data_IF_522275507771
#
_entry.id   IF_522275507771
#
_cell.length_a   1.000
_cell.length_b   1.000
_cell.length_c   1.000
_cell.angle_alpha   90.00
_cell.angle_beta   90.00
_cell.angle_gamma   90.00
#
_symmetry.space_group_name_H-M   'P 1'
#
loop_
_entity.id
_entity.type
_entity.pdbx_description
1 polymer ?
#
# COMPACT_ATOMS: atom_id res chain seq x y z
N UNK A 1 8.25 -8.15 29.45
CA UNK A 1 8.86 -6.02 28.60
C UNK A 1 8.65 -5.51 29.62
N UNK A 2 6.92 -4.89 29.72
CA UNK A 2 6.55 -4.30 30.82
C UNK A 2 7.59 -3.94 32.19
N UNK A 3 7.41 -4.99 33.28
CA UNK A 3 8.32 -5.23 34.24
C UNK A 3 9.18 -4.84 34.23
N UNK A 4 10.19 -5.13 33.11
CA UNK A 4 11.86 -4.49 32.99
C UNK A 4 12.06 -3.15 32.26
N UNK A 5 11.09 -2.57 31.59
CA UNK A 5 11.20 -1.34 31.72
C UNK A 5 11.19 0.24 32.92
N UNK A 6 9.99 -0.88 33.94
CA UNK A 6 9.43 -0.73 34.96
C UNK A 6 10.98 -0.10 35.96
N UNK A 7 11.08 -1.31 36.06
CA UNK A 7 12.90 -1.57 36.96
C UNK A 7 13.58 -0.93 36.43
N UNK A 8 13.55 -0.62 35.06
CA UNK A 8 14.60 0.36 34.95
C UNK A 8 14.85 1.53 34.77
N UNK A 9 13.14 2.19 34.57
CA UNK A 9 12.99 3.48 35.39
C UNK A 9 13.13 3.87 36.82
N UNK A 10 13.24 2.98 37.66
CA UNK A 10 13.56 2.83 38.90
C UNK A 10 14.53 3.05 39.34
N UNK A 11 15.93 2.63 38.36
CA UNK A 11 17.24 2.90 38.77
C UNK A 11 17.58 4.07 38.08
N UNK A 12 17.15 4.58 36.86
CA UNK A 12 17.08 5.48 35.85
C UNK A 12 15.95 6.22 35.66
N UNK A 13 15.95 7.44 36.53
CA UNK A 13 14.47 7.69 36.21
C UNK A 13 14.29 9.01 34.98
N UNK A 14 15.32 9.25 34.84
CA UNK A 14 15.59 10.45 33.70
C UNK A 14 16.38 10.10 32.70
N UNK A 15 16.06 9.03 32.03
CA UNK A 15 16.59 8.13 31.21
C UNK A 15 15.38 8.64 29.78
N UNK A 16 15.49 9.19 28.44
CA UNK A 16 14.71 10.02 27.87
C UNK A 16 14.61 8.32 26.56
N UNK A 17 15.47 7.89 26.15
CA UNK A 17 15.65 6.92 25.60
C UNK A 17 14.61 5.70 26.25
N UNK A 18 15.15 5.60 26.91
CA UNK A 18 14.77 4.37 28.26
C UNK A 18 12.56 4.72 27.94
N UNK A 19 12.47 6.34 27.92
CA UNK A 19 11.13 7.07 28.34
C UNK A 19 10.63 6.36 26.89
N UNK A 20 10.88 6.61 25.68
CA UNK A 20 10.46 6.71 24.43
C UNK A 20 10.54 4.64 24.27
N UNK A 21 11.42 4.08 24.36
CA UNK A 21 11.29 2.30 23.75
C UNK A 21 10.30 2.16 24.73
N UNK A 22 9.84 2.85 26.05
CA UNK A 22 8.87 1.95 27.07
C UNK A 22 7.83 2.49 26.02
N UNK A 23 7.42 3.88 25.79
CA UNK A 23 6.36 4.48 24.83
C UNK A 23 6.23 3.12 23.52
N UNK A 24 7.06 2.80 23.14
CA UNK A 24 7.20 2.46 21.86
C UNK A 24 6.24 0.91 22.28
N UNK A 25 6.99 -0.02 23.36
CA UNK A 25 6.25 -0.85 23.77
C UNK A 25 4.58 -0.70 24.12
N UNK A 26 4.29 0.94 24.86
CA UNK A 26 3.06 0.79 25.03
C UNK A 26 1.70 0.85 23.91
N UNK A 27 2.34 1.02 22.85
CA UNK A 27 1.64 1.19 21.47
C UNK A 27 1.65 0.03 20.72
N UNK A 28 2.69 -0.96 20.99
CA UNK A 28 2.58 -1.90 20.75
C UNK A 28 1.28 -2.79 21.46
N UNK A 29 1.46 -2.72 22.62
CA UNK A 29 0.62 -2.94 23.43
C UNK A 29 -1.19 -2.49 24.02
N UNK A 30 -1.30 -1.69 22.96
CA UNK A 30 -2.35 -0.51 22.45
C UNK A 30 -2.81 0.28 23.55
N UNK A 31 -2.07 0.72 24.47
CA UNK A 31 -1.73 1.40 25.89
C UNK A 31 -1.35 2.73 25.02
N UNK A 32 -2.09 3.55 24.32
CA UNK A 32 -1.44 4.82 23.60
C UNK A 32 -1.95 6.13 24.72
N UNK A 33 -2.96 6.05 25.37
CA UNK A 33 -2.11 7.02 26.26
C UNK A 33 -1.51 7.07 27.40
N UNK A 34 -0.86 6.00 27.67
CA UNK A 34 0.21 5.41 28.77
C UNK A 34 1.24 6.02 27.36
N UNK A 35 1.52 5.58 26.63
CA UNK A 35 2.80 5.83 25.59
C UNK A 35 2.58 7.09 25.53
N UNK A 36 1.72 8.18 25.08
CA UNK A 36 1.58 9.82 25.04
C UNK A 36 2.46 10.29 26.37
N UNK A 37 1.86 9.37 27.72
CA UNK A 37 2.82 10.39 28.97
C UNK A 37 4.43 10.36 29.04
N UNK A 38 4.39 8.22 28.33
CA UNK A 38 5.88 8.61 28.54
C UNK A 38 6.82 9.63 27.14
N UNK A 39 5.82 9.52 26.18
CA UNK A 39 6.84 10.31 25.11
C UNK A 39 6.80 11.81 25.63
N UNK A 40 6.20 11.95 26.49
CA UNK A 40 5.96 13.56 27.08
C UNK A 40 6.97 14.26 28.02
N UNK A 41 7.28 12.81 28.81
CA UNK A 41 7.77 12.25 29.50
C UNK A 41 9.81 13.13 29.19
N UNK A 42 9.64 11.79 28.10
CA UNK A 42 10.87 11.84 27.28
C UNK A 42 11.10 13.30 27.00
N UNK A 43 10.80 14.15 26.20
CA UNK A 43 10.30 15.31 25.28
C UNK A 43 10.64 16.51 26.73
N UNK A 44 10.13 16.27 27.85
CA UNK A 44 10.82 16.84 29.11
C UNK A 44 12.04 17.20 29.52
N UNK A 45 12.61 15.67 29.00
CA UNK A 45 14.23 15.34 29.43
C UNK A 45 15.07 15.74 28.08
N UNK A 46 14.54 15.43 27.54
CA UNK A 46 15.22 15.66 26.40
C UNK A 46 15.09 16.20 24.77
N UNK A 47 14.41 17.54 24.89
CA UNK A 47 13.49 18.44 23.83
C UNK A 47 14.30 18.17 22.51
N UNK A 48 15.28 17.56 22.44
CA UNK A 48 16.41 17.75 20.98
C UNK A 48 16.00 16.55 20.52
N UNK A 49 15.57 15.53 20.83
CA UNK A 49 15.03 14.05 20.76
C UNK A 49 14.21 13.75 19.94
N UNK A 50 14.30 13.44 18.29
CA UNK A 50 13.28 13.50 17.40
C UNK A 50 12.57 12.55 17.59
N UNK A 51 13.07 11.05 18.28
CA UNK A 51 11.87 10.31 18.36
C UNK A 51 10.34 10.21 19.00
N UNK A 52 10.64 10.97 20.09
CA UNK A 52 9.17 11.02 20.74
C UNK A 52 7.75 12.06 19.85
N UNK A 53 8.77 12.65 19.06
CA UNK A 53 7.93 13.41 18.59
C UNK A 53 7.61 13.08 16.87
N UNK A 54 8.21 11.75 16.38
CA UNK A 54 7.87 10.91 15.24
C UNK A 54 6.34 10.28 15.64
N UNK A 55 6.55 9.36 17.36
CA UNK A 55 5.84 8.53 18.13
C UNK A 55 4.65 9.52 18.38
N UNK A 56 5.09 10.81 18.90
CA UNK A 56 3.81 11.27 18.95
C UNK A 56 2.48 11.71 18.02
N UNK A 57 3.32 12.28 16.72
CA UNK A 57 2.64 12.29 15.45
C UNK A 57 1.93 11.06 15.04
N UNK A 58 2.92 10.44 14.88
CA UNK A 58 1.85 8.91 14.32
C UNK A 58 0.77 8.42 15.18
N UNK A 59 0.73 8.40 16.50
CA UNK A 59 -0.35 8.18 17.13
C UNK A 59 -1.44 9.10 16.85
N UNK A 60 -1.22 10.99 16.48
CA UNK A 60 -2.01 11.77 16.24
C UNK A 60 -2.54 11.55 14.96
N UNK A 61 -2.13 11.35 14.29
CA UNK A 61 -2.28 10.31 12.98
C UNK A 61 -3.33 9.70 12.83
N UNK A 62 -3.33 8.56 13.84
CA UNK A 62 -4.20 7.22 13.97
C UNK A 62 -5.58 7.74 14.77
N UNK A 63 -5.30 8.88 15.56
CA UNK A 63 -6.58 9.67 15.39
C UNK A 63 -7.33 10.36 14.75
N UNK A 64 -6.85 10.62 13.92
CA UNK A 64 -7.30 11.39 13.15
C UNK A 64 -7.36 13.27 13.60
N UNK A 65 -6.19 13.26 14.36
CA UNK A 65 -5.90 14.81 14.74
C UNK A 65 -5.06 15.17 13.72
N UNK A 66 -5.31 15.65 12.64
CA UNK A 66 -4.12 15.83 11.01
C UNK A 66 -3.06 17.14 11.68
N UNK A 67 -3.82 17.89 12.61
CA UNK A 67 -3.20 19.37 12.75
C UNK A 67 -2.14 19.16 13.74
N UNK A 68 -2.61 18.58 14.88
CA UNK A 68 -1.43 17.85 15.93
C UNK A 68 -0.39 16.95 15.62
N UNK A 69 -0.71 16.33 14.35
CA UNK A 69 -0.02 15.04 13.87
C UNK A 69 1.42 15.78 12.74
N UNK A 70 1.23 17.26 11.99
CA UNK A 70 1.71 17.75 11.39
C UNK A 70 2.78 18.77 12.23
N UNK A 71 2.36 19.48 12.81
CA UNK A 71 3.03 19.99 13.68
C UNK A 71 3.70 19.11 14.82
N UNK A 72 3.82 17.91 15.14
CA UNK A 72 4.72 16.88 15.97
C UNK A 72 5.77 16.69 15.02
N UNK A 73 5.26 16.24 13.97
CA UNK A 73 6.22 16.21 12.52
C UNK A 73 7.02 16.85 11.81
N UNK A 74 6.58 18.07 12.34
CA UNK A 74 7.41 19.35 11.67
C UNK A 74 8.57 19.60 12.61
N UNK A 75 8.35 19.29 14.46
CA UNK A 75 9.18 19.56 15.02
C UNK A 75 10.00 18.39 14.95
N UNK A 76 9.93 17.09 14.52
CA UNK A 76 10.61 15.72 14.06
C UNK A 76 11.83 16.15 13.10
N UNK A 77 11.15 16.18 12.16
CA UNK A 77 11.95 16.86 10.23
C UNK A 77 12.67 17.85 10.78
N UNK A 78 12.38 19.16 11.63
CA UNK A 78 13.57 20.31 11.99
C UNK A 78 14.57 19.40 12.70
N UNK A 79 14.71 18.73 13.63
CA UNK A 79 15.61 18.09 14.78
C UNK A 79 16.69 16.93 13.78
N UNK A 80 15.68 15.85 13.04
CA UNK A 80 16.22 15.21 11.97
C UNK A 80 15.79 15.42 10.55
N UNK A 81 16.01 16.03 9.68
CA UNK A 81 15.50 16.59 8.37
C UNK A 81 15.86 15.22 7.35
N UNK A 82 16.69 14.44 8.04
CA UNK A 82 16.48 13.68 6.64
C UNK A 82 15.82 11.82 6.85
N UNK A 83 14.96 11.95 7.79
CA UNK A 83 14.46 10.76 8.85
C UNK A 83 13.64 10.38 7.52
N UNK A 84 13.27 9.15 6.91
CA UNK A 84 12.55 8.41 6.07
C UNK A 84 11.03 8.48 6.87
N UNK A 85 10.92 7.94 8.42
CA UNK A 85 9.77 7.57 8.47
C UNK A 85 9.14 8.80 9.18
N UNK A 86 9.48 10.33 9.88
CA UNK A 86 8.42 10.89 9.66
C UNK A 86 8.35 11.81 8.18
N UNK A 87 9.09 11.59 7.40
CA UNK A 87 8.47 11.86 6.07
C UNK A 87 7.49 11.08 5.26
N UNK A 88 7.63 9.84 5.33
CA UNK A 88 6.67 9.09 5.21
C UNK A 88 5.13 9.28 5.87
N UNK A 89 4.97 9.53 7.35
CA UNK A 89 4.31 9.97 8.11
C UNK A 89 3.63 11.63 7.51
N UNK A 90 4.62 12.22 7.51
CA UNK A 90 3.90 13.54 7.23
C UNK A 90 3.23 13.58 5.94
N UNK A 91 3.95 12.90 4.73
CA UNK A 91 3.23 12.66 3.65
C UNK A 91 1.65 12.28 4.06
N UNK A 92 1.42 11.45 4.74
CA UNK A 92 0.26 10.44 4.92
C UNK A 92 -0.54 11.27 5.80
N UNK A 93 -0.15 12.36 6.46
CA UNK A 93 -1.22 13.51 7.13
C UNK A 93 -1.51 14.23 5.93
N UNK A 94 -0.39 15.10 4.88
CA UNK A 94 -0.57 15.78 3.72
C UNK A 94 -1.79 15.27 3.03
N UNK A 95 -1.76 13.63 2.59
CA UNK A 95 -2.57 13.25 1.74
C UNK A 95 -4.32 13.14 2.46
N UNK A 96 -4.12 13.15 3.77
CA UNK A 96 -5.64 13.08 4.34
C UNK A 96 -6.19 14.68 4.50
N UNK A 97 -5.40 15.61 4.52
CA UNK A 97 -5.40 16.91 4.00
C UNK A 97 -5.96 17.81 2.78
N UNK A 98 -5.58 16.09 1.68
CA UNK A 98 -5.78 16.56 0.41
C UNK A 98 -4.64 17.22 -0.36
N UNK A 99 -3.57 17.43 0.17
CA UNK A 99 -2.23 18.19 -0.15
C UNK A 99 -1.20 17.30 -1.02
N UNK A 100 -2.07 16.94 -2.25
CA UNK A 100 -1.04 15.90 -2.50
C UNK A 100 -0.05 16.20 -3.42
N UNK A 101 0.39 17.74 -3.55
CA UNK A 101 1.58 17.93 -4.40
C UNK A 101 2.81 18.38 -2.89
N UNK A 102 2.13 18.56 -1.89
CA UNK A 102 3.24 18.65 -0.71
C UNK A 102 3.62 17.52 -0.03
N UNK A 103 2.68 16.58 0.06
CA UNK A 103 3.15 14.76 0.33
C UNK A 103 4.03 14.20 -0.62
N UNK A 104 4.11 14.80 -2.08
CA UNK A 104 4.90 14.29 -3.09
C UNK A 104 6.02 15.13 -2.45
N UNK A 105 6.45 15.91 -2.26
CA UNK A 105 7.64 16.83 -2.16
C UNK A 105 8.35 15.66 -0.85
N UNK A 106 7.59 15.83 0.46
CA UNK A 106 7.84 15.15 1.57
C UNK A 106 8.20 13.27 1.37
N UNK A 107 7.46 12.85 0.20
CA UNK A 107 7.90 11.19 -0.48
C UNK A 107 9.12 11.10 -1.01
N UNK A 108 9.92 12.36 -1.67
CA UNK A 108 10.81 12.39 -2.62
C UNK A 108 11.90 12.59 -2.03
N UNK A 109 11.63 13.40 -0.51
CA UNK A 109 12.78 13.82 0.37
C UNK A 109 13.51 12.58 1.16
N UNK A 110 12.55 11.64 1.88
CA UNK A 110 12.56 10.74 2.56
C UNK A 110 12.97 9.62 1.73
N UNK A 111 12.75 9.13 0.52
CA UNK A 111 13.25 8.12 -0.59
C UNK A 111 14.53 8.46 -0.51
N UNK A 112 15.70 9.50 -0.66
CA UNK A 112 16.96 9.83 -0.81
C UNK A 112 17.66 9.15 0.31
N UNK A 113 16.78 9.32 1.78
CA UNK A 113 17.79 8.47 2.61
C UNK A 113 17.20 7.09 2.77
N UNK A 114 16.50 6.25 2.29
CA UNK A 114 16.21 5.10 1.93
C UNK A 114 17.14 4.10 1.84
N UNK A 115 17.85 3.08 2.87
CA UNK A 115 19.01 2.65 2.31
C UNK A 115 19.05 1.15 1.63
N UNK A 116 18.24 1.48 0.81
CA UNK A 116 17.22 -0.06 0.02
C UNK A 116 16.89 -0.64 0.85
N UNK A 117 16.30 -0.82 2.36
CA UNK A 117 15.56 -0.84 3.39
C UNK A 117 13.96 -1.40 2.61
N UNK A 118 13.64 -2.77 2.15
CA UNK A 118 12.40 -3.30 1.89
C UNK A 118 11.08 -3.06 2.15
N UNK A 119 10.96 -2.70 3.92
CA UNK A 119 10.38 -2.19 4.31
C UNK A 119 9.47 -0.97 4.24
N UNK A 120 10.88 0.22 4.26
CA UNK A 120 10.71 1.40 3.74
C UNK A 120 10.29 1.81 2.03
N UNK A 121 10.31 0.95 1.26
CA UNK A 121 10.36 0.98 -0.14
C UNK A 121 8.75 0.61 -0.30
N UNK A 122 8.71 -0.81 0.60
CA UNK A 122 6.92 -0.74 0.39
C UNK A 122 6.31 -0.17 0.99
N UNK A 123 6.37 0.54 2.06
CA UNK A 123 5.71 1.92 2.28
C UNK A 123 5.62 2.87 1.64
N UNK A 124 6.23 3.39 1.31
CA UNK A 124 6.43 5.00 0.44
C UNK A 124 5.77 4.49 -1.03
N UNK A 125 5.86 2.96 -1.27
CA UNK A 125 5.38 2.53 -2.96
C UNK A 125 3.53 2.69 -2.71
N UNK A 126 3.05 1.83 -1.12
CA UNK A 126 2.06 2.35 -0.60
C UNK A 126 1.26 3.58 -0.89
N UNK A 127 1.88 4.41 -0.09
CA UNK A 127 1.89 5.78 -0.21
C UNK A 127 1.60 6.80 -1.40
N UNK A 128 2.68 6.62 -2.16
CA UNK A 128 2.33 7.13 -3.70
C UNK A 128 1.76 6.38 -4.38
N UNK A 129 1.03 4.91 -4.62
CA UNK A 129 -0.23 4.18 -4.82
C UNK A 129 -1.39 5.30 -4.58
N UNK A 130 -1.57 5.93 -3.42
CA UNK A 130 -2.57 6.08 -2.64
C UNK A 130 -3.09 8.06 -3.39
N UNK A 131 -1.31 7.72 -3.27
CA UNK A 131 -1.44 9.63 -3.68
C UNK A 131 -1.62 9.88 -5.30
N UNK A 132 -1.89 8.48 -5.95
CA UNK A 132 -2.38 8.57 -7.21
C UNK A 132 -0.70 9.09 -8.07
N UNK A 133 0.17 8.76 -7.30
CA UNK A 133 1.47 9.43 -8.24
C UNK A 133 2.37 8.01 -8.76
N UNK A 134 1.40 7.47 -9.29
CA UNK A 134 1.85 5.89 -10.40
C UNK A 134 3.45 5.61 -10.47
N UNK A 135 3.92 6.80 -11.51
CA UNK A 135 5.58 7.06 -12.26
C UNK A 135 6.62 6.63 -11.11
N UNK A 136 6.11 7.56 -10.04
CA UNK A 136 6.88 7.28 -8.87
C UNK A 136 6.71 5.91 -7.95
N UNK A 137 5.67 5.58 -8.02
CA UNK A 137 5.28 4.09 -7.40
C UNK A 137 6.00 3.44 -7.97
N UNK A 138 5.80 3.25 -9.59
CA UNK A 138 6.61 2.06 -10.01
C UNK A 138 8.08 1.95 -10.41
N UNK A 139 8.87 3.15 -10.34
CA UNK A 139 10.14 3.29 -9.69
C UNK A 139 10.61 3.03 -8.25
N UNK A 140 9.71 2.53 -6.91
CA UNK A 140 10.10 2.33 -6.33
C UNK A 140 9.87 0.81 -6.28
N UNK A 141 8.66 0.31 -6.61
CA UNK A 141 8.83 -0.59 -6.93
C UNK A 141 9.54 -1.54 -7.52
N UNK A 142 9.93 -1.15 -8.65
CA UNK A 142 10.91 -1.49 -9.27
C UNK A 142 12.47 -1.64 -8.74
N UNK A 143 12.94 -1.01 -7.60
CA UNK A 143 14.28 -1.20 -6.82
C UNK A 143 13.48 -2.47 -5.39
N UNK A 144 12.22 -2.14 -5.35
CA UNK A 144 11.63 -3.21 -4.03
C UNK A 144 12.02 -4.84 -4.73
N UNK A 145 11.04 -4.94 -5.64
CA UNK A 145 11.12 -6.32 -6.46
C UNK A 145 12.81 -6.87 -7.18
N UNK A 146 13.68 -6.02 -6.67
CA UNK A 146 14.99 -6.90 -7.43
C UNK A 146 15.62 -6.94 -5.75
N UNK A 147 15.17 -6.56 -4.93
CA UNK A 147 16.08 -6.36 -3.71
C UNK A 147 15.35 -7.22 -2.87
N UNK A 148 13.94 -7.70 -3.46
CA UNK A 148 12.82 -8.72 -2.44
C UNK A 148 12.09 -9.76 -4.00
N UNK A 149 12.55 -10.59 -4.54
CA UNK A 149 12.26 -11.01 -5.35
C UNK A 149 11.26 -11.79 -5.46
N UNK A 150 10.78 -12.32 -4.23
CA UNK A 150 9.82 -13.49 -4.02
C UNK A 150 9.24 -12.68 -3.29
N UNK A 151 8.48 -11.60 -3.00
CA UNK A 151 8.06 -10.90 -2.74
C UNK A 151 6.64 -10.47 -3.80
N UNK A 152 5.56 -11.64 -3.52
CA UNK A 152 4.48 -11.80 -3.80
C UNK A 152 3.55 -10.01 -4.01
N UNK A 153 3.23 -9.88 -3.22
CA UNK A 153 2.72 -8.60 -2.74
C UNK A 153 3.34 -6.98 -3.93
N UNK A 154 4.70 -7.36 -3.74
CA UNK A 154 5.80 -6.30 -4.25
C UNK A 154 5.51 -6.12 -5.92
N UNK A 155 5.60 -7.87 -6.18
CA UNK A 155 5.35 -7.91 -7.88
C UNK A 155 3.97 -7.36 -8.15
N UNK A 156 2.88 -7.84 -7.49
CA UNK A 156 1.33 -7.38 -7.70
C UNK A 156 0.77 -5.75 -7.63
N UNK A 157 1.86 -4.90 -6.74
CA UNK A 157 1.77 -3.67 -6.89
C UNK A 157 2.76 -3.01 -7.88
N UNK A 158 3.48 -3.79 -8.16
CA UNK A 158 4.32 -3.45 -9.72
C UNK A 158 2.76 -3.73 -10.99
N UNK A 159 2.51 -4.28 -11.25
CA UNK A 159 1.48 -4.77 -12.26
C UNK A 159 0.50 -3.82 -11.95
N UNK A 160 -0.59 -3.02 -11.06
CA UNK A 160 -0.96 -1.91 -10.40
C UNK A 160 -0.19 -0.71 -11.48
N UNK A 161 0.96 -0.60 -10.95
CA UNK A 161 1.38 0.60 -11.48
C UNK A 161 1.33 0.33 -13.01
N UNK A 162 1.44 -0.48 -13.73
CA UNK A 162 1.37 -0.72 -15.27
C UNK A 162 0.28 -0.70 -15.55
N UNK A 163 -0.82 -0.98 -14.75
CA UNK A 163 -2.35 -1.36 -15.58
C UNK A 163 -2.41 0.26 -15.33
N UNK A 164 -2.32 0.53 -14.29
CA UNK A 164 -2.52 2.61 -14.04
C UNK A 164 -1.79 3.26 -15.38
N UNK A 165 -1.03 3.24 -15.69
CA UNK A 165 -0.58 3.05 -16.96
C UNK A 165 -1.02 3.34 -18.23
N UNK A 166 -1.49 2.17 -18.10
CA UNK A 166 -2.48 1.31 -19.48
C UNK A 166 -1.05 0.56 -20.12
N UNK A 167 -0.26 0.30 -19.18
CA UNK A 167 0.82 -0.89 -19.86
C UNK A 167 0.34 -2.03 -19.53
N UNK A 168 -0.88 -2.47 -20.32
CA UNK A 168 -1.24 -3.96 -20.29
C UNK A 168 -0.56 -5.15 -20.11
N UNK A 169 0.26 -5.27 -21.75
CA UNK A 169 1.28 -6.05 -21.51
C UNK A 169 2.38 -6.60 -20.41
N UNK A 170 2.96 -5.21 -20.26
CA UNK A 170 4.20 -5.89 -18.80
C UNK A 170 3.42 -5.76 -17.47
N UNK A 171 2.18 -4.59 -17.54
CA UNK A 171 1.23 -5.46 -16.08
C UNK A 171 0.71 -6.72 -16.39
N UNK A 172 0.69 -7.39 -17.04
CA UNK A 172 -0.07 -9.34 -17.45
C UNK A 172 1.16 -9.56 -16.76
N UNK A 173 2.49 -9.05 -17.40
CA UNK A 173 3.65 -10.08 -17.07
C UNK A 173 3.99 -10.16 -16.07
N UNK A 174 4.10 -9.11 -15.15
CA UNK A 174 4.48 -8.68 -14.08
C UNK A 174 3.25 -9.01 -13.03
N UNK A 175 1.93 -8.87 -13.17
CA UNK A 175 0.96 -9.73 -12.53
C UNK A 175 1.18 -11.68 -12.41
N UNK A 176 1.29 -12.21 -13.57
CA UNK A 176 1.33 -13.38 -13.57
C UNK A 176 2.71 -13.98 -12.49
N UNK A 177 3.88 -13.07 -12.37
CA UNK A 177 4.99 -13.35 -11.82
C UNK A 177 4.87 -13.27 -10.28
N UNK A 178 3.56 -12.38 -9.96
CA UNK A 178 3.34 -12.12 -8.69
C UNK A 178 2.20 -13.65 -8.21
N UNK A 179 1.43 -13.97 -9.18
CA UNK A 179 0.65 -15.07 -8.80
C UNK A 179 1.28 -16.75 -8.89
N UNK A 180 3.00 -16.84 -9.63
CA UNK A 180 3.76 -17.36 -9.62
C UNK A 180 4.08 -17.77 -8.53
N UNK A 181 4.29 -16.74 -7.56
CA UNK A 181 4.92 -16.86 -6.02
C UNK A 181 4.21 -16.85 -5.40
N UNK A 182 2.87 -16.84 -5.53
CA UNK A 182 1.60 -16.85 -4.36
C UNK A 182 0.23 -17.39 -5.71
N UNK A 183 -0.18 -18.49 -5.89
CA UNK A 183 -1.19 -18.80 -6.83
C UNK A 183 -2.59 -18.36 -5.92
N UNK A 184 -2.49 -18.44 -5.05
CA UNK A 184 -3.82 -18.19 -3.99
C UNK A 184 -3.97 -16.77 -3.80
N UNK A 185 -3.83 -15.82 -4.56
CA UNK A 185 -3.97 -14.00 -4.49
C UNK A 185 -5.09 -13.69 -5.42
N UNK A 186 -6.31 -13.86 -5.06
CA UNK A 186 -8.20 -13.38 -5.29
C UNK A 186 -7.62 -11.92 -5.99
N UNK A 187 -6.86 -11.09 -5.05
CA UNK A 187 -7.05 -9.62 -5.79
C UNK A 187 -5.84 -9.49 -7.30
N UNK A 188 -4.74 -10.26 -7.02
CA UNK A 188 -4.12 -10.65 -8.57
C UNK A 188 -4.84 -11.12 -9.36
N UNK A 189 -5.64 -12.36 -9.17
CA UNK A 189 -6.32 -12.76 -10.75
C UNK A 189 -7.69 -11.65 -10.95
N UNK A 190 -8.13 -10.70 -10.43
CA UNK A 190 -9.36 -9.96 -10.35
C UNK A 190 -8.41 -8.95 -11.08
N UNK A 191 -6.99 -8.65 -10.79
CA UNK A 191 -6.81 -7.43 -11.49
C UNK A 191 -5.95 -8.17 -13.27
N UNK A 192 -5.54 -9.32 -13.00
CA UNK A 192 -5.46 -9.77 -14.44
C UNK A 192 -6.39 -10.29 -15.20
N UNK A 193 -7.89 -10.48 -14.50
CA UNK A 193 -8.86 -10.38 -15.30
C UNK A 193 -9.27 -9.04 -15.62
N UNK A 194 -9.29 -7.75 -14.89
CA UNK A 194 -9.52 -6.73 -15.65
C UNK A 194 -8.71 -6.37 -16.80
N UNK A 195 -7.47 -6.81 -16.73
CA UNK A 195 -6.52 -6.50 -18.03
C UNK A 195 -6.81 -6.94 -19.22
N UNK A 196 -7.30 -8.84 -19.00
CA UNK A 196 -7.27 -8.99 -20.17
C UNK A 196 -8.76 -8.63 -20.81
N UNK A 197 -9.77 -8.61 -20.00
CA UNK A 197 -11.15 -7.55 -20.49
C UNK A 197 -10.62 -6.37 -21.18
N UNK A 198 -9.80 -5.69 -20.86
CA UNK A 198 -9.77 -4.26 -21.44
C UNK A 198 -8.64 -4.78 -22.72
N UNK A 199 -7.78 -5.92 -23.08
CA UNK A 199 -7.55 -6.19 -23.99
C UNK A 199 -8.48 -6.88 -25.12
N UNK A 200 -9.69 -7.41 -24.51
CA UNK A 200 -10.85 -8.23 -25.12
C UNK A 200 -10.12 -9.77 -25.78
N UNK A 201 -9.40 -10.25 -24.59
CA UNK A 201 -9.23 -11.30 -24.17
C UNK A 201 -9.93 -12.15 -23.14
N UNK A 202 -11.13 -12.43 -23.85
CA UNK A 202 -12.34 -12.97 -22.90
C UNK A 202 -12.64 -14.31 -22.23
N UNK A 203 -11.46 -15.43 -23.15
CA UNK A 203 -11.40 -16.65 -21.97
C UNK A 203 -10.31 -16.52 -21.32
N UNK A 204 -9.26 -16.00 -21.41
CA UNK A 204 -8.02 -15.70 -20.35
C UNK A 204 -9.11 -14.50 -19.24
N UNK A 205 -9.76 -13.92 -19.33
CA UNK A 205 -10.25 -13.52 -18.68
C UNK A 205 -11.11 -14.02 -17.79
N UNK A 206 -12.08 -14.95 -18.43
CA UNK A 206 -12.88 -15.81 -17.57
C UNK A 206 -11.97 -17.10 -16.83
N UNK A 207 -10.72 -17.30 -17.24
CA UNK A 207 -10.12 -18.89 -16.41
C UNK A 207 -9.52 -17.80 -15.10
N UNK A 208 -9.18 -16.16 -15.40
CA UNK A 208 -8.98 -15.86 -14.09
C UNK A 208 -10.20 -15.39 -12.68
N UNK A 209 -11.15 -15.27 -13.40
CA UNK A 209 -12.26 -15.38 -12.96
C UNK A 209 -12.56 -16.10 -11.95
N UNK A 210 -13.09 -17.55 -12.71
CA UNK A 210 -13.49 -18.65 -12.63
C UNK A 210 -12.06 -19.00 -11.24
N UNK A 211 -11.06 -19.00 -11.37
CA UNK A 211 -10.04 -19.74 -10.28
C UNK A 211 -9.94 -18.22 -9.25
N UNK A 212 -10.04 -17.07 -9.25
CA UNK A 212 -10.44 -16.40 -7.83
C UNK A 212 -12.15 -16.61 -7.43
N UNK A 213 -13.21 -17.20 -8.17
CA UNK A 213 -13.73 -17.45 -6.78
C UNK A 213 -13.81 -18.72 -6.68
N UNK A 214 -13.24 -19.44 -7.28
CA UNK A 214 -12.66 -20.47 -6.59
C UNK A 214 -12.05 -20.99 -5.12
N UNK A 215 -11.70 -19.45 -5.14
CA UNK A 215 -10.46 -18.88 -4.15
C UNK A 215 -11.73 -18.70 -2.87
N UNK A 216 -12.03 -17.34 -3.36
CA UNK A 216 -13.03 -16.98 -2.83
C UNK A 216 -14.38 -16.61 -3.69
N UNK A 217 -15.14 -17.65 -3.09
CA UNK A 217 -16.75 -17.66 -3.69
C UNK A 217 -17.05 -16.37 -3.48
N UNK A 218 -17.35 -15.91 -2.36
CA UNK A 218 -18.24 -14.47 -2.21
C UNK A 218 -17.50 -12.96 -2.76
N UNK A 219 -16.03 -13.11 -3.22
CA UNK A 219 -16.15 -11.81 -3.93
C UNK A 219 -16.91 -11.23 -4.57
N UNK A 220 -17.38 -10.21 -4.41
CA UNK A 220 -18.98 -9.76 -5.20
C UNK A 220 -18.13 -8.72 -6.13
N UNK A 221 -16.84 -8.41 -6.57
CA UNK A 221 -16.16 -7.86 -7.47
C UNK A 221 -15.59 -8.82 -8.56
N UNK A 222 -15.30 -10.14 -8.50
CA UNK A 222 -15.33 -11.31 -9.65
C UNK A 222 -16.71 -11.52 -9.99
N UNK A 223 -17.30 -11.52 -8.98
CA UNK A 223 -19.10 -12.43 -9.23
C UNK A 223 -19.59 -10.81 -10.54
N UNK A 224 -19.39 -9.67 -10.07
CA UNK A 224 -19.73 -8.77 -11.13
C UNK A 224 -18.86 -9.00 -12.77
N UNK A 225 -17.73 -9.40 -12.45
CA UNK A 225 -17.03 -9.56 -13.72
C UNK A 225 -17.64 -10.66 -14.37
N UNK A 226 -18.25 -11.80 -13.83
CA UNK A 226 -18.68 -12.74 -14.40
C UNK A 226 -20.02 -12.64 -15.36
N UNK A 227 -20.96 -11.49 -14.53
CA UNK A 227 -21.75 -10.99 -15.10
C UNK A 227 -21.81 -10.15 -16.37
N UNK A 228 -20.55 -9.41 -16.07
CA UNK A 228 -20.11 -8.31 -17.36
C UNK A 228 -19.76 -9.61 -18.98
N UNK A 229 -18.63 -11.00 -18.58
CA UNK A 229 -18.22 -12.01 -19.21
C UNK A 229 -19.63 -12.32 -19.90
N UNK A 230 -20.80 -12.34 -19.01
CA UNK A 230 -22.25 -13.43 -19.51
C UNK A 230 -23.03 -12.29 -20.67
N UNK A 231 -22.82 -11.55 -19.66
CA UNK A 231 -23.47 -9.97 -20.63
C UNK A 231 -22.78 -10.12 -22.60
N UNK A 232 -21.28 -10.27 -22.33
CA UNK A 232 -20.95 -10.02 -23.78
C UNK A 232 -20.85 -11.08 -24.67
N UNK A 233 -20.73 -12.17 -23.98
CA UNK A 233 -20.73 -13.91 -24.42
C UNK A 233 -21.97 -14.36 -25.10
N UNK A 234 -23.72 -13.27 -24.71
CA UNK A 234 -24.89 -13.49 -24.88
C UNK A 234 -24.89 -12.78 -25.98
N UNK A 235 -24.58 -11.58 -26.38
CA UNK A 235 -24.29 -10.30 -27.17
C UNK A 235 -23.66 -11.25 -28.17
N UNK A 236 -22.85 -11.31 -28.28
CA UNK A 236 -21.81 -12.13 -29.34
C UNK A 236 -22.41 -12.91 -30.07
N UNK A 237 -22.70 -13.97 -29.12
CA UNK A 237 -23.72 -15.35 -29.44
C UNK A 237 -25.41 -15.23 -30.04
N UNK A 238 -25.93 -13.83 -29.88
CA UNK A 238 -27.21 -13.05 -30.62
C UNK A 238 -26.51 -12.92 -31.64
N UNK A 239 -25.66 -11.78 -31.95
CA UNK A 239 -25.16 -11.25 -32.94
C UNK A 239 -24.87 -12.53 -34.20
N UNK A 240 -24.16 -13.19 -33.66
CA UNK A 240 -23.80 -14.24 -34.36
C UNK A 240 -24.94 -15.45 -35.37
N UNK A 241 -26.05 -15.58 -34.30
CA UNK A 241 -27.15 -16.19 -34.74
C UNK A 241 -27.89 -15.48 -35.63
N UNK A 242 -28.05 -13.64 -35.80
CA UNK A 242 -28.72 -13.05 -36.42
C UNK A 242 -27.84 -13.24 -37.85
N UNK A 243 -26.54 -12.91 -37.75
CA UNK A 243 -25.68 -13.13 -39.03
C UNK A 243 -25.74 -14.17 -39.85
N UNK A 244 -25.80 -15.08 -39.08
CA UNK A 244 -26.03 -16.82 -39.78
C UNK A 244 -27.52 -17.01 -40.29
N UNK A 245 -28.19 -16.12 -39.66
CA UNK A 245 -29.87 -16.31 -40.27
C UNK A 245 -29.93 -15.12 -41.38
N UNK A 246 -29.31 -14.33 -41.66
CA UNK A 246 -28.97 -14.03 -42.90
C UNK A 246 -28.35 -14.08 -44.51
N UNK A 247 -27.94 -15.47 -44.15
CA UNK A 247 -27.34 -16.23 -45.60
C UNK A 247 -28.74 -17.49 -45.23
N UNK A 248 -29.39 -17.25 -46.28
CA UNK A 248 -29.77 -18.20 -46.85
C UNK A 248 -29.23 -19.34 -47.13
N UNK A 249 -28.56 -21.01 -46.70
CA UNK A 249 -28.08 -21.94 -47.32
C UNK A 249 -28.31 -22.07 -48.63
N UNK A 250 -27.55 -22.12 -49.28
CA UNK A 250 -27.57 -22.12 -51.13
C UNK A 250 -26.93 -23.77 -50.86
N UNK A 251 -27.85 -24.53 -51.31
CA UNK A 251 -27.28 -25.49 -51.85
C UNK A 251 -26.91 -26.98 -50.73
N UNK A 252 -27.12 -27.99 -50.68
CA UNK A 252 -27.69 -29.18 -52.25
C UNK A 252 -29.00 -29.52 -51.76
#
# INVERSE_FOLDING_TARGET
AKIHYRAQLHITPDDADVLLDYGDLLVELGEQDLAKHQYRKALKLAPANPGPYLSLGELALDEGKLEEAHRMLQMALRLDADSPNAHATMAQVLLRQERVQDAAKHLVAGLKHCKDDPAMLQEYSRILLDAHLTRQANNVLKRLVRISPRDANAWHNLAVTHFRMDDLDEGINVCRKALQLQPEYPLALYNLALAHLKRGETPEASLCVDEGLRLDPANEALQDLTRQLNGRSGVLSRLRRRLSGLWPHKGQ
#
